data_IF_649645011694
#
_entry.id   IF_649645011694
#
_cell.length_a   1.000
_cell.length_b   1.000
_cell.length_c   1.000
_cell.angle_alpha   90.00
_cell.angle_beta   90.00
_cell.angle_gamma   90.00
#
_symmetry.space_group_name_H-M   'P 1'
#
loop_
_entity.id
_entity.type
_entity.pdbx_description
1 polymer ?
#
# COMPACT_ATOMS: atom_id res chain seq x y z
N UNK A 1 -5.87 -0.27 16.27
CA UNK A 1 -5.04 -2.47 16.10
C UNK A 1 -4.26 -2.53 17.47
N UNK A 2 -3.85 -3.31 17.50
CA UNK A 2 -2.67 -3.76 18.74
C UNK A 2 -1.54 -2.38 18.77
N UNK A 3 -0.56 -2.54 17.93
CA UNK A 3 0.74 -1.87 17.34
C UNK A 3 0.60 -0.52 17.54
N UNK A 4 -0.64 0.46 16.83
CA UNK A 4 -1.14 1.46 17.56
C UNK A 4 -1.37 2.03 19.00
N UNK A 5 -2.08 1.05 19.67
CA UNK A 5 -2.26 0.87 21.06
C UNK A 5 -0.90 0.70 22.02
N UNK A 6 -0.06 0.53 21.37
CA UNK A 6 0.90 0.24 22.35
C UNK A 6 1.75 1.38 21.78
N UNK A 7 1.53 2.39 21.19
CA UNK A 7 1.91 3.54 20.36
C UNK A 7 3.42 3.28 19.43
N UNK A 8 3.67 2.33 18.96
CA UNK A 8 4.57 2.00 18.26
C UNK A 8 4.42 2.75 16.82
N UNK A 9 3.62 3.35 16.52
CA UNK A 9 3.87 4.50 15.41
C UNK A 9 2.48 5.60 15.55
N UNK A 10 2.55 6.79 14.82
CA UNK A 10 1.13 7.37 14.45
C UNK A 10 0.53 7.33 13.03
N UNK A 11 -0.58 7.46 13.18
CA UNK A 11 -0.92 7.35 11.91
C UNK A 11 -0.40 8.62 10.76
N UNK A 12 -0.37 9.87 11.37
CA UNK A 12 0.44 10.76 10.50
C UNK A 12 1.95 10.31 10.13
N UNK A 13 2.37 9.35 10.29
CA UNK A 13 4.12 8.40 10.28
C UNK A 13 4.21 8.23 9.22
N UNK A 14 5.01 9.03 8.07
CA UNK A 14 5.29 8.28 6.63
C UNK A 14 5.59 6.76 6.58
N UNK A 15 4.72 6.14 5.67
CA UNK A 15 4.90 5.12 5.19
C UNK A 15 6.33 4.48 5.57
N UNK A 16 6.85 5.20 4.44
CA UNK A 16 8.68 5.59 4.37
C UNK A 16 9.75 5.50 5.45
N UNK A 17 8.85 5.16 6.53
CA UNK A 17 9.92 5.51 7.90
C UNK A 17 10.07 4.19 8.43
N UNK A 18 9.37 3.09 8.12
CA UNK A 18 9.12 1.90 8.10
C UNK A 18 9.36 0.73 7.19
N UNK A 19 8.64 1.05 6.19
CA UNK A 19 9.27 0.41 4.65
C UNK A 19 9.69 1.50 3.89
N UNK A 20 11.35 1.26 3.24
CA UNK A 20 12.26 2.34 2.61
C UNK A 20 11.65 1.88 1.17
N UNK A 21 10.98 1.13 0.47
CA UNK A 21 10.06 1.23 -0.48
C UNK A 21 9.91 2.55 -1.11
N UNK A 22 8.68 2.33 -0.11
CA UNK A 22 7.69 4.08 0.02
C UNK A 22 8.57 5.30 0.38
N UNK A 23 10.06 5.60 -0.17
CA UNK A 23 10.67 6.31 -0.19
C UNK A 23 10.28 7.33 -1.50
N UNK A 24 9.32 6.33 -2.36
CA UNK A 24 9.09 6.90 -4.06
C UNK A 24 7.84 7.36 -3.36
N UNK A 25 6.89 7.43 -2.48
CA UNK A 25 5.65 8.03 -1.57
C UNK A 25 6.10 8.77 -0.69
N UNK A 26 6.63 9.69 -0.66
CA UNK A 26 7.17 10.01 0.93
C UNK A 26 5.90 10.73 1.60
N UNK A 27 5.08 11.12 0.53
CA UNK A 27 3.22 11.93 1.55
C UNK A 27 2.77 10.88 2.00
N UNK A 28 2.84 9.41 1.39
CA UNK A 28 1.78 8.46 2.05
C UNK A 28 2.00 8.33 3.27
N UNK A 29 0.89 7.86 4.19
CA UNK A 29 1.21 7.98 5.59
C UNK A 29 0.31 6.57 5.66
N UNK A 30 0.64 6.23 6.94
CA UNK A 30 0.25 4.68 7.86
C UNK A 30 -1.26 4.97 7.94
N UNK A 31 -1.93 6.52 8.25
CA UNK A 31 -3.62 6.35 8.24
C UNK A 31 -4.22 6.32 6.42
N UNK A 32 -3.34 6.79 5.63
CA UNK A 32 -3.74 6.63 4.42
C UNK A 32 -3.91 5.66 3.87
N UNK A 33 -2.86 4.74 4.24
CA UNK A 33 -2.83 3.31 3.36
C UNK A 33 -3.76 2.12 4.41
N UNK A 34 -4.26 2.48 6.26
CA UNK A 34 -5.03 1.81 6.42
C UNK A 34 -6.82 2.42 6.38
N UNK A 35 -7.05 3.41 5.54
CA UNK A 35 -7.90 4.07 5.19
C UNK A 35 -8.35 3.76 3.38
N UNK A 36 -7.21 2.82 2.64
CA UNK A 36 -7.49 3.04 1.32
C UNK A 36 -7.51 3.76 0.71
N UNK A 37 -6.77 4.99 0.97
CA UNK A 37 -6.65 7.04 0.42
C UNK A 37 -4.89 6.51 0.13
N UNK A 38 -4.34 5.72 -0.35
CA UNK A 38 -3.52 6.05 -0.45
C UNK A 38 -2.95 7.13 -1.93
N UNK A 39 -3.83 6.90 -2.41
CA UNK A 39 -4.03 7.69 -4.06
C UNK A 39 -2.80 6.53 -4.94
N UNK A 40 -2.43 5.79 -4.80
CA UNK A 40 -1.75 4.42 -5.54
C UNK A 40 -2.75 3.90 -6.77
N UNK A 41 -2.56 3.93 -7.61
CA UNK A 41 -3.54 3.40 -9.02
C UNK A 41 -3.43 1.58 -9.18
N UNK A 42 -3.88 1.80 -7.73
CA UNK A 42 -4.09 0.05 -7.59
C UNK A 42 -5.35 -0.15 -8.11
N UNK A 43 -5.65 -1.31 -9.11
CA UNK A 43 -6.74 -1.94 -9.46
C UNK A 43 -7.14 -3.53 -9.43
N UNK A 44 -8.20 -3.70 -8.14
CA UNK A 44 -9.22 -4.62 -8.00
C UNK A 44 -9.80 -5.33 -8.93
N UNK A 45 -9.67 -5.24 -10.37
CA UNK A 45 -10.75 -5.66 -11.22
C UNK A 45 -9.82 -7.24 -11.40
N UNK A 46 -10.75 -7.96 -10.88
CA UNK A 46 -10.12 -9.09 -11.22
C UNK A 46 -10.63 -10.32 -12.53
N UNK A 47 -11.51 -9.37 -13.01
CA UNK A 47 -12.16 -10.45 -13.84
C UNK A 47 -12.22 -9.97 -15.36
N UNK A 48 -12.13 -8.74 -15.61
CA UNK A 48 -11.71 -8.29 -16.72
C UNK A 48 -10.20 -7.97 -17.50
N UNK A 49 -9.24 -8.10 -16.96
CA UNK A 49 -7.85 -8.41 -17.04
C UNK A 49 -7.06 -8.37 -16.37
N UNK A 50 -6.85 -10.27 -16.41
CA UNK A 50 -6.15 -10.85 -15.54
C UNK A 50 -5.19 -10.91 -15.96
N UNK A 51 -4.37 -10.02 -16.97
CA UNK A 51 -2.77 -9.68 -17.62
C UNK A 51 -2.41 -8.07 -16.51
N UNK A 52 -3.27 -7.15 -16.53
CA UNK A 52 -2.96 -6.25 -16.36
C UNK A 52 -3.43 -5.82 -14.95
N UNK A 53 -4.25 -6.55 -14.03
CA UNK A 53 -4.45 -6.35 -13.11
C UNK A 53 -3.56 -6.23 -11.54
N UNK A 54 -3.14 -5.95 -10.99
CA UNK A 54 -2.09 -5.60 -9.82
C UNK A 54 -2.61 -6.71 -8.82
N UNK A 55 -3.86 -6.92 -8.16
CA UNK A 55 -4.41 -7.84 -7.63
C UNK A 55 -4.25 -9.27 -8.02
N UNK A 56 -4.65 -9.47 -9.32
CA UNK A 56 -4.28 -10.77 -9.90
C UNK A 56 -2.66 -10.91 -10.09
N UNK A 57 -1.85 -9.74 -10.28
CA UNK A 57 -0.32 -10.01 -11.19
C UNK A 57 0.59 -10.04 -9.76
N UNK A 58 0.11 -9.50 -8.57
CA UNK A 58 0.45 -9.48 -7.40
C UNK A 58 1.05 -10.81 -6.77
N UNK A 59 -0.36 -11.75 -6.17
CA UNK A 59 -0.18 -13.32 -5.62
C UNK A 59 0.23 -14.25 -6.91
N UNK A 60 0.12 -14.03 -8.34
CA UNK A 60 0.14 -15.11 -9.03
C UNK A 60 1.10 -14.99 -10.16
N UNK A 61 1.62 -13.91 -10.15
CA UNK A 61 2.74 -13.43 -11.30
C UNK A 61 4.17 -12.56 -10.60
N UNK A 62 4.21 -11.23 -10.95
CA UNK A 62 5.50 -10.18 -11.26
C UNK A 62 5.35 -10.32 -9.65
N UNK A 63 4.39 -10.24 -8.60
CA UNK A 63 4.72 -9.47 -7.30
C UNK A 63 5.05 -10.51 -6.75
N UNK A 64 5.00 -11.88 -6.78
CA UNK A 64 4.96 -12.96 -5.71
C UNK A 64 6.10 -13.04 -4.69
N UNK A 65 7.21 -12.72 -5.57
CA UNK A 65 8.33 -12.55 -5.14
C UNK A 65 8.09 -11.49 -3.75
N UNK A 66 8.06 -10.16 -3.78
CA UNK A 66 7.88 -9.67 -3.03
C UNK A 66 6.34 -8.54 -3.19
N UNK A 67 5.33 -8.75 -2.35
CA UNK A 67 4.23 -8.42 -2.84
C UNK A 67 3.66 -6.39 -2.43
N UNK A 68 4.54 -6.45 -1.42
CA UNK A 68 4.52 -5.17 -0.69
C UNK A 68 5.37 -4.15 -1.44
N UNK A 69 6.89 -4.81 -1.89
CA UNK A 69 7.49 -3.62 -2.89
C UNK A 69 6.47 -3.65 -4.62
N UNK A 70 6.00 -4.88 -4.94
CA UNK A 70 5.15 -4.70 -5.72
C UNK A 70 4.07 -3.63 -5.68
N UNK A 71 3.41 -3.41 -4.68
CA UNK A 71 2.60 -2.62 -4.22
C UNK A 71 3.23 -1.36 -4.37
N UNK A 72 4.13 -0.74 -3.60
CA UNK A 72 4.83 0.21 -3.66
C UNK A 72 5.28 0.77 -4.97
N UNK A 73 5.55 0.00 -6.25
CA UNK A 73 6.10 0.71 -7.60
C UNK A 73 4.84 0.47 -8.64
N UNK A 74 3.66 1.23 -7.50
CA UNK A 74 2.03 1.50 -8.16
C UNK A 74 2.48 3.07 -8.85
N UNK A 75 1.94 3.53 -9.95
CA UNK A 75 1.75 4.93 -9.67
C UNK A 75 1.07 5.73 -8.92
N UNK A 76 0.60 6.65 -9.13
CA UNK A 76 -0.18 7.52 -8.17
C UNK A 76 -1.05 8.16 -9.44
N UNK A 77 -2.42 8.07 -8.98
CA UNK A 77 -3.93 8.43 -9.56
C UNK A 77 -4.43 9.71 -8.93
N UNK A 78 -4.41 9.74 -7.66
CA UNK A 78 -4.40 10.76 -6.95
C UNK A 78 -4.12 11.23 -5.99
N UNK A 79 -3.92 12.60 -4.95
CA UNK A 79 -2.82 12.78 -4.13
C UNK A 79 -3.67 12.07 -2.51
N UNK A 80 -2.67 11.69 -1.75
CA UNK A 80 -2.62 10.84 -0.70
C UNK A 80 -4.18 11.73 0.63
N UNK A 81 -5.14 10.63 0.35
CA UNK A 81 -6.25 11.24 1.46
C UNK A 81 -7.59 11.83 0.54
N UNK A 82 -7.18 12.25 -0.72
CA UNK A 82 -8.41 13.06 -1.64
C UNK A 82 -9.22 12.03 -2.36
N UNK A 83 -9.20 10.70 -2.48
CA UNK A 83 -9.83 9.47 -2.46
C UNK A 83 -9.65 8.67 -2.21
N UNK A 84 -11.03 7.59 -1.89
CA UNK A 84 -10.74 6.36 -1.33
C UNK A 84 -10.81 5.31 -2.49
N UNK A 85 -9.86 4.22 -3.04
CA UNK A 85 -10.09 3.35 -3.91
C UNK A 85 -9.81 1.93 -2.88
N UNK A 86 -10.59 0.91 -2.89
CA UNK A 86 -10.50 -0.03 -2.33
C UNK A 86 -8.84 -0.62 -2.77
N UNK A 87 -8.47 -1.12 -1.72
CA UNK A 87 -6.59 -1.51 -2.12
C UNK A 87 -6.31 -2.80 -1.14
N UNK A 88 -5.83 -3.69 -1.70
CA UNK A 88 -4.76 -4.98 -1.33
C UNK A 88 -3.85 -4.66 -1.26
N UNK A 89 -3.21 -3.83 -2.17
CA UNK A 89 -1.94 -2.89 -2.26
C UNK A 89 -1.97 -1.93 -0.89
N UNK A 90 -2.50 -1.68 -0.69
CA UNK A 90 -2.43 -0.17 0.76
C UNK A 90 -2.06 -1.96 1.86
N UNK A 91 -3.10 -2.44 1.63
CA UNK A 91 -2.72 -3.32 2.85
C UNK A 91 -1.78 -4.25 3.14
N UNK A 92 -0.95 -4.60 1.82
CA UNK A 92 -0.06 -5.50 1.87
C UNK A 92 0.97 -4.08 2.34
N UNK A 93 0.68 -2.47 1.67
CA UNK A 93 2.06 -1.95 2.18
C UNK A 93 1.86 -1.30 3.75
N UNK A 94 0.99 -1.18 4.42
CA UNK A 94 0.62 -1.54 5.87
C UNK A 94 1.05 -2.98 6.62
N UNK A 95 1.17 -3.74 5.87
CA UNK A 95 1.43 -5.02 6.86
C UNK A 95 2.93 -4.86 6.62
N UNK A 96 3.37 -4.44 6.03
CA UNK A 96 5.12 -4.87 5.46
C UNK A 96 5.37 -3.27 6.24
N UNK A 97 4.68 -2.11 6.60
CA UNK A 97 5.77 -1.20 7.33
C UNK A 97 5.14 -1.43 9.08
N UNK A 98 4.23 -2.78 9.00
CA UNK A 98 4.16 -3.14 10.24
C UNK A 98 5.33 -3.99 10.93
N UNK A 99 5.32 -4.96 9.99
CA UNK A 99 7.20 -5.48 9.88
C UNK A 99 7.79 -5.27 10.31
N UNK A 100 8.06 -4.04 10.00
CA UNK A 100 9.52 -3.23 10.06
C UNK A 100 9.12 -2.50 11.19
N UNK A 101 9.12 -3.06 11.82
CA UNK A 101 8.78 -2.07 13.34
C UNK A 101 9.16 -2.79 14.57
#
# INVERSE_FOLDING_TARGET
>A
GVAYGENRFKLSDPAARFYPPMKQHPTITLGHLLNWASGLDWQEDYEYAPLKSPAVAMPYTRGRADMAEFAADTSPFAEPGQAFRYSSGDSNLLSAALKGM
#
